data_IF_295274970487
#
_entry.id   IF_295274970487
#
_cell.length_a   1.000
_cell.length_b   1.000
_cell.length_c   1.000
_cell.angle_alpha   90.00
_cell.angle_beta   90.00
_cell.angle_gamma   90.00
#
_symmetry.space_group_name_H-M   'P 1'
#
loop_
_entity.id
_entity.type
_entity.pdbx_description
1 polymer ?
#
# COMPACT_ATOMS: atom_id res chain seq x y z
N UNK A 1 -25.47 22.61 11.37
CA UNK A 1 -25.29 21.09 12.09
C UNK A 1 -25.23 20.38 11.21
N UNK A 2 -23.83 19.22 10.93
CA UNK A 2 -23.71 18.25 9.87
C UNK A 2 -23.57 17.23 10.70
N UNK A 3 -24.63 16.51 10.59
CA UNK A 3 -24.80 15.00 11.64
C UNK A 3 -23.67 13.67 10.86
N UNK A 4 -23.08 14.19 9.62
CA UNK A 4 -22.50 13.33 9.34
C UNK A 4 -20.86 13.63 9.06
N UNK A 5 -20.75 14.84 9.12
CA UNK A 5 -19.62 14.73 9.34
C UNK A 5 -18.41 13.85 10.36
N UNK A 6 -17.01 14.22 9.45
CA UNK A 6 -15.72 13.52 9.85
C UNK A 6 -14.94 13.89 10.99
N UNK A 7 -14.87 13.72 12.30
CA UNK A 7 -13.81 14.40 13.39
C UNK A 7 -12.32 14.07 12.55
N UNK A 8 -11.86 14.92 12.53
CA UNK A 8 -10.00 14.77 12.29
C UNK A 8 -9.39 15.15 13.50
N UNK A 9 -8.50 14.13 13.82
CA UNK A 9 -7.45 14.14 14.89
C UNK A 9 -6.03 14.42 13.99
N UNK A 10 -5.29 14.97 14.79
CA UNK A 10 -4.00 15.14 14.33
C UNK A 10 -2.80 15.10 16.19
N UNK A 11 -2.54 13.69 16.19
CA UNK A 11 -1.65 13.75 17.44
C UNK A 11 -2.47 13.11 18.26
N UNK A 12 -4.01 12.89 18.51
CA UNK A 12 -4.74 12.64 19.36
C UNK A 12 -5.72 14.17 19.62
N UNK A 13 -5.18 15.03 19.13
CA UNK A 13 -5.73 16.33 18.88
C UNK A 13 -7.04 16.65 18.41
N UNK A 14 -8.25 16.95 18.47
CA UNK A 14 -9.07 17.26 17.39
C UNK A 14 -9.23 18.46 17.11
N UNK A 15 -8.83 18.86 15.73
CA UNK A 15 -8.60 20.04 14.99
C UNK A 15 -9.45 20.70 14.56
N UNK A 16 -10.88 19.61 14.19
CA UNK A 16 -12.14 20.10 13.26
C UNK A 16 -13.10 18.69 12.92
N UNK A 17 -13.89 19.30 12.08
CA UNK A 17 -14.80 18.13 10.90
C UNK A 17 -14.46 18.47 9.80
N UNK A 18 -14.60 17.88 8.69
CA UNK A 18 -14.77 17.35 7.63
C UNK A 18 -16.35 16.74 7.08
N UNK A 19 -17.19 17.55 5.68
CA UNK A 19 -18.00 16.82 5.18
C UNK A 19 -17.72 15.87 4.63
N UNK A 20 -16.74 15.61 3.48
CA UNK A 20 -16.28 14.63 2.51
C UNK A 20 -14.77 14.13 3.28
N UNK A 21 -15.15 13.31 3.98
CA UNK A 21 -13.35 12.34 4.04
C UNK A 21 -12.92 11.88 3.33
N UNK A 22 -13.51 11.27 2.43
CA UNK A 22 -13.18 10.23 1.22
C UNK A 22 -12.31 11.20 0.50
N UNK A 23 -12.61 12.72 0.41
CA UNK A 23 -11.40 13.13 -0.49
C UNK A 23 -10.71 14.13 0.09
N UNK A 24 -10.70 14.15 1.55
CA UNK A 24 -10.01 14.35 2.35
C UNK A 24 -8.67 13.60 2.39
N UNK A 25 -8.86 12.28 2.72
CA UNK A 25 -8.27 11.44 2.54
C UNK A 25 -7.31 10.73 1.40
N UNK A 26 -7.47 10.85 0.61
CA UNK A 26 -6.77 10.41 -1.14
C UNK A 26 -6.13 12.34 -1.03
N UNK A 27 -6.30 13.50 -0.92
CA UNK A 27 -5.70 14.72 -1.24
C UNK A 27 -4.33 14.18 0.15
N UNK A 28 -4.65 13.75 1.14
CA UNK A 28 -3.60 13.45 2.55
C UNK A 28 -2.55 12.48 1.87
N UNK A 29 -3.09 11.82 1.19
CA UNK A 29 -2.56 10.58 0.76
C UNK A 29 -1.37 10.39 -0.65
N UNK A 30 -2.45 11.56 -1.35
CA UNK A 30 -1.58 11.76 -2.24
C UNK A 30 -0.18 12.84 -2.21
N UNK A 31 -0.86 13.76 -1.28
CA UNK A 31 0.48 14.62 -0.49
C UNK A 31 1.73 14.20 0.43
N UNK A 32 1.38 12.30 0.61
CA UNK A 32 2.08 11.55 1.29
C UNK A 32 3.39 10.68 0.22
N UNK A 33 2.65 10.98 -1.22
CA UNK A 33 3.46 9.94 -2.04
C UNK A 33 4.08 11.16 -2.75
N UNK A 34 4.07 12.01 -2.65
CA UNK A 34 4.53 13.05 -3.55
C UNK A 34 5.75 13.83 -3.01
N UNK A 35 5.94 13.25 -1.25
CA UNK A 35 6.45 13.31 -0.47
C UNK A 35 6.75 15.02 0.17
N UNK A 36 5.22 15.40 0.01
CA UNK A 36 5.20 16.85 0.23
C UNK A 36 5.01 16.73 2.01
N UNK A 37 4.60 15.65 2.44
CA UNK A 37 4.65 15.41 3.72
C UNK A 37 5.18 13.82 3.85
N UNK A 38 5.98 13.78 5.33
CA UNK A 38 6.60 12.35 5.37
C UNK A 38 5.88 11.22 5.13
N UNK A 39 6.81 10.13 4.48
CA UNK A 39 6.68 9.18 4.63
C UNK A 39 6.02 8.53 5.62
N UNK A 40 6.44 8.80 6.28
CA UNK A 40 6.48 8.11 8.04
C UNK A 40 5.05 9.01 8.70
N UNK A 41 4.36 9.65 8.07
CA UNK A 41 3.13 10.31 8.68
C UNK A 41 1.76 9.39 8.47
N UNK A 42 1.30 8.65 9.46
CA UNK A 42 0.30 7.57 9.41
C UNK A 42 -0.76 8.28 9.40
N UNK A 43 -1.98 8.08 8.32
CA UNK A 43 -3.45 8.54 7.87
C UNK A 43 -4.63 7.17 8.08
N UNK A 44 -5.03 7.06 9.33
CA UNK A 44 -5.91 6.36 9.78
C UNK A 44 -7.44 7.08 9.65
N UNK A 45 -7.89 6.03 8.97
CA UNK A 45 -9.86 6.57 8.13
C UNK A 45 -10.48 5.52 9.01
N UNK A 46 -11.22 5.58 10.51
CA UNK A 46 -12.03 4.93 10.97
C UNK A 46 -13.42 5.30 10.35
N UNK A 47 -13.87 4.45 9.16
CA UNK A 47 -15.39 4.31 9.18
C UNK A 47 -16.54 4.56 9.68
N UNK A 48 -16.48 3.35 11.21
CA UNK A 48 -17.40 3.21 11.88
C UNK A 48 -17.60 4.52 12.82
N UNK A 49 -16.39 4.97 13.62
CA UNK A 49 -16.09 6.12 14.40
C UNK A 49 -16.47 7.26 13.73
N UNK A 50 -16.55 7.63 12.83
CA UNK A 50 -16.36 8.38 11.24
C UNK A 50 -15.13 9.84 11.85
N UNK A 51 -13.67 8.70 11.72
CA UNK A 51 -12.70 9.66 12.57
C UNK A 51 -11.74 9.64 11.23
N UNK A 52 -10.67 10.92 11.13
CA UNK A 52 -9.63 10.32 10.56
C UNK A 52 -9.15 11.00 11.37
N UNK A 53 -7.42 10.42 11.48
CA UNK A 53 -6.53 10.49 12.51
C UNK A 53 -5.11 10.66 11.81
N UNK A 54 -4.58 11.43 11.74
CA UNK A 54 -3.62 11.59 11.56
C UNK A 54 -2.51 11.87 12.76
N UNK A 55 -1.34 10.59 12.31
CA UNK A 55 0.16 10.62 13.12
C UNK A 55 1.46 11.15 12.49
N UNK A 56 2.11 11.81 13.75
CA UNK A 56 3.21 12.23 13.27
C UNK A 56 4.12 11.96 13.66
N UNK A 57 3.60 11.64 15.59
CA UNK A 57 4.75 11.42 16.18
C UNK A 57 5.80 10.37 15.95
N UNK A 58 7.12 10.25 16.73
CA UNK A 58 7.86 9.52 16.18
C UNK A 58 7.79 7.95 17.50
N UNK A 59 8.42 6.49 17.25
CA UNK A 59 8.20 5.60 17.87
C UNK A 59 7.79 4.28 17.50
N UNK A 60 6.68 5.10 16.41
CA UNK A 60 5.83 4.18 15.79
C UNK A 60 7.00 3.13 14.58
N UNK A 61 6.36 1.83 14.84
CA UNK A 61 6.84 0.72 14.24
C UNK A 61 6.23 0.94 12.32
N UNK A 62 7.25 0.75 11.10
CA UNK A 62 6.55 0.85 9.94
C UNK A 62 7.19 -0.05 9.61
N UNK A 63 6.45 -0.55 8.33
CA UNK A 63 6.29 -2.13 7.30
C UNK A 63 6.04 -1.23 6.00
N UNK A 64 7.57 -1.50 5.36
CA UNK A 64 7.17 -1.12 3.50
C UNK A 64 6.63 -2.65 3.07
N UNK A 65 5.78 -1.90 2.23
CA UNK A 65 5.19 -2.78 1.03
C UNK A 65 4.56 -2.41 -0.16
N UNK A 66 4.32 -3.16 -0.91
CA UNK A 66 3.91 -2.60 -2.34
C UNK A 66 2.59 -2.43 -2.63
N UNK A 67 2.20 -0.93 -3.35
CA UNK A 67 1.03 -0.52 -3.11
C UNK A 67 0.41 -0.98 -4.68
N UNK A 68 -0.83 -1.49 -4.27
CA UNK A 68 -1.97 -1.65 -5.72
C UNK A 68 -2.54 -0.94 -6.11
N UNK A 69 -2.21 -0.32 -7.33
CA UNK A 69 -3.27 0.89 -7.74
C UNK A 69 -4.88 0.64 -7.73
N UNK A 70 -5.78 1.56 -7.41
CA UNK A 70 -7.05 1.02 -6.69
C UNK A 70 -8.12 2.04 -7.68
N UNK A 71 -7.41 3.02 -8.18
CA UNK A 71 -8.23 3.71 -9.15
C UNK A 71 -8.69 3.35 -10.63
N UNK A 72 -9.59 3.53 -11.40
CA UNK A 72 -9.77 3.40 -12.32
C UNK A 72 -9.32 4.85 -13.16
N UNK A 73 -7.63 4.53 -13.90
CA UNK A 73 -7.09 5.45 -14.11
C UNK A 73 -6.10 6.41 -13.59
N UNK A 74 -5.72 5.83 -12.65
CA UNK A 74 -4.61 5.99 -11.70
C UNK A 74 -3.46 7.15 -12.25
N UNK A 75 -2.68 7.69 -11.25
CA UNK A 75 -1.59 8.48 -12.02
C UNK A 75 -0.63 7.62 -12.26
N UNK A 76 -0.49 6.27 -11.52
CA UNK A 76 0.73 5.66 -12.00
C UNK A 76 1.04 5.10 -13.39
N UNK A 77 -0.77 4.83 -14.25
CA UNK A 77 -0.67 4.64 -15.48
C UNK A 77 -0.82 3.05 -15.28
N UNK A 78 -0.78 2.76 -14.15
CA UNK A 78 -1.09 1.30 -14.30
C UNK A 78 -2.83 0.88 -14.38
N UNK A 79 -3.02 -0.45 -14.78
CA UNK A 79 -4.72 -1.20 -14.26
C UNK A 79 -4.99 -0.94 -13.02
N UNK A 80 -6.18 -0.67 -12.63
CA UNK A 80 -6.78 -1.18 -11.29
C UNK A 80 -6.16 -2.85 -10.90
N UNK A 81 -5.81 -2.82 -9.53
CA UNK A 81 -5.80 -4.09 -9.30
C UNK A 81 -4.38 -4.88 -9.27
N UNK A 82 -3.96 -4.22 -10.30
CA UNK A 82 -2.20 -4.64 -10.29
C UNK A 82 -1.69 -3.57 -9.68
N UNK A 83 0.02 -3.91 -9.28
CA UNK A 83 0.95 -3.55 -8.60
C UNK A 83 1.55 -2.29 -9.33
N UNK A 84 1.62 -1.15 -8.69
CA UNK A 84 2.12 0.33 -8.96
C UNK A 84 4.01 -0.02 -9.05
N UNK A 85 4.58 -1.24 -8.77
CA UNK A 85 5.48 -1.51 -9.06
C UNK A 85 5.57 -1.97 -10.77
N UNK A 86 6.27 -1.46 -11.27
CA UNK A 86 6.16 -1.83 -12.80
C UNK A 86 7.69 -2.60 -13.38
N UNK A 87 8.10 -3.37 -14.31
CA UNK A 87 9.15 -3.47 -14.42
C UNK A 87 10.36 -2.16 -15.35
N UNK A 88 9.74 -0.94 -15.67
CA UNK A 88 10.55 0.29 -15.53
C UNK A 88 10.95 0.58 -14.37
N UNK A 89 10.71 0.27 -13.76
CA UNK A 89 11.30 0.60 -12.27
C UNK A 89 11.97 -0.19 -11.99
N UNK A 90 11.82 -1.74 -12.25
CA UNK A 90 12.98 -2.48 -11.76
C UNK A 90 13.79 -1.98 -12.78
N UNK A 91 14.28 -2.06 -13.85
CA UNK A 91 14.96 -1.71 -14.76
C UNK A 91 16.07 -0.33 -14.32
N UNK A 92 15.38 0.80 -14.08
CA UNK A 92 16.39 1.49 -13.47
C UNK A 92 16.91 1.08 -12.23
N UNK A 93 16.25 0.44 -11.29
CA UNK A 93 17.14 -0.29 -9.92
C UNK A 93 18.47 -0.76 -10.78
N UNK A 94 17.83 -1.57 -11.74
CA UNK A 94 19.50 -2.37 -12.12
C UNK A 94 20.56 -1.48 -13.12
N UNK A 95 20.58 -0.44 -13.47
CA UNK A 95 20.69 0.81 -13.87
C UNK A 95 21.61 1.74 -12.62
N UNK A 96 20.77 1.58 -11.49
CA UNK A 96 21.67 2.46 -10.14
C UNK A 96 23.03 1.40 -10.02
N UNK A 97 22.80 0.04 -9.96
CA UNK A 97 23.83 -0.54 -9.67
C UNK A 97 24.90 -0.29 -10.45
N UNK A 98 25.59 0.22 -11.11
CA UNK A 98 26.37 0.79 -11.77
C UNK A 98 27.00 2.12 -11.68
N UNK A 99 25.92 2.92 -11.31
CA UNK A 99 25.73 4.56 -10.72
C UNK A 99 26.08 5.03 -9.85
N UNK A 100 26.07 3.92 -8.57
CA UNK A 100 26.42 4.12 -7.41
C UNK A 100 26.07 4.77 -6.49
N UNK A 101 25.69 4.53 -5.20
CA UNK A 101 24.62 5.80 -4.49
C UNK A 101 24.66 7.34 -4.63
N UNK A 102 25.89 7.47 -4.55
CA UNK A 102 26.39 8.59 -4.58
C UNK A 102 26.48 10.15 -5.89
N UNK A 103 25.84 9.04 -6.86
CA UNK A 103 25.50 9.57 -8.09
C UNK A 103 24.38 10.67 -8.54
N UNK A 104 24.49 11.34 -8.79
CA UNK A 104 23.11 12.98 -8.81
C UNK A 104 21.87 11.90 -9.71
N UNK A 105 22.41 10.98 -10.39
CA UNK A 105 21.28 10.32 -11.11
C UNK A 105 20.61 8.85 -10.09
N UNK A 106 21.21 8.54 -9.25
CA UNK A 106 21.04 7.44 -8.10
C UNK A 106 19.38 7.58 -8.08
N UNK A 107 18.71 6.81 -8.44
CA UNK A 107 17.14 6.82 -7.99
C UNK A 107 16.74 5.95 -6.76
N UNK A 108 17.60 4.59 -6.84
CA UNK A 108 17.09 3.73 -5.51
C UNK A 108 15.95 3.56 -4.71
N UNK A 109 16.03 3.25 -3.28
CA UNK A 109 14.65 3.29 -2.77
C UNK A 109 13.70 5.04 -2.72
N UNK A 110 14.60 5.62 -2.25
CA UNK A 110 13.57 7.02 -2.38
C UNK A 110 13.03 7.31 -3.45
N UNK A 111 13.37 6.73 -4.66
CA UNK A 111 12.65 6.82 -5.89
C UNK A 111 11.38 6.28 -6.24
N UNK A 112 11.45 4.55 -5.49
CA UNK A 112 10.48 3.99 -5.41
C UNK A 112 9.45 4.51 -4.53
N UNK A 113 9.49 5.05 -3.38
CA UNK A 113 8.42 5.75 -2.29
C UNK A 113 8.30 7.09 -3.44
N UNK A 114 8.61 7.81 -4.14
CA UNK A 114 8.52 8.75 -4.54
C UNK A 114 7.05 8.59 -5.45
N UNK A 115 7.52 7.43 -6.71
CA UNK A 115 6.69 7.02 -7.59
C UNK A 115 5.53 6.22 -6.79
N UNK A 116 5.33 6.14 -5.58
CA UNK A 116 4.52 5.52 -5.14
C UNK A 116 4.58 4.06 -5.44
N UNK A 117 5.33 2.97 -5.72
CA UNK A 117 5.60 1.98 -5.60
C UNK A 117 5.40 1.46 -4.20
N UNK A 118 6.06 1.84 -3.26
CA UNK A 118 5.96 1.51 -1.98
C UNK A 118 5.60 2.51 -1.05
N UNK A 119 4.74 2.26 0.49
CA UNK A 119 3.99 2.65 0.93
C UNK A 119 4.42 1.97 1.97
N UNK A 120 5.16 2.94 3.32
CA UNK A 120 4.93 2.79 4.78
C UNK A 120 3.82 2.29 5.30
N UNK A 121 3.42 1.41 5.95
CA UNK A 121 2.33 1.04 6.93
C UNK A 121 3.06 0.73 8.25
N UNK A 122 2.03 1.72 9.45
CA UNK A 122 2.37 1.55 10.44
C UNK A 122 1.12 0.61 11.27
N UNK A 123 1.39 0.18 12.53
CA UNK A 123 0.73 -1.02 12.69
C UNK A 123 -1.20 -0.35 12.68
N UNK A 124 -1.41 0.68 13.50
CA UNK A 124 -2.82 0.92 13.25
C UNK A 124 -3.80 1.50 11.89
N UNK A 125 -2.45 1.89 10.71
CA UNK A 125 -2.97 1.31 9.67
C UNK A 125 -3.22 0.35 8.65
N UNK A 126 -2.33 -0.97 9.01
CA UNK A 126 -2.20 -1.91 8.87
C UNK A 126 -3.74 -2.69 9.08
N UNK A 127 -4.36 -2.26 10.49
CA UNK A 127 -5.82 -2.74 10.53
C UNK A 127 -6.98 -2.54 9.73
N UNK A 128 -6.83 -1.10 8.54
CA UNK A 128 -7.64 -0.99 8.04
C UNK A 128 -7.59 -0.96 6.34
N UNK A 129 -6.21 -2.22 6.03
CA UNK A 129 -5.57 -2.57 4.64
C UNK A 129 -6.01 -3.63 4.63
N UNK A 130 -5.78 -4.29 3.39
CA UNK A 130 -5.99 -5.53 2.87
C UNK A 130 -4.68 -5.57 2.09
N UNK A 131 -3.57 -6.51 2.57
CA UNK A 131 -2.33 -6.97 2.18
C UNK A 131 -2.47 -8.20 1.63
N UNK A 132 -2.21 -8.75 0.34
CA UNK A 132 -1.79 -9.78 -0.40
C UNK A 132 0.00 -10.32 -0.16
N UNK A 133 -0.32 -12.03 -0.28
CA UNK A 133 1.04 -12.06 0.36
C UNK A 133 2.05 -12.29 -0.46
N UNK A 134 1.18 -12.39 -2.05
CA UNK A 134 2.84 -12.27 -3.22
C UNK A 134 2.01 -11.97 -4.46
N UNK A 135 2.68 -11.70 -4.93
CA UNK A 135 2.09 -11.10 -6.60
C UNK A 135 1.14 -11.93 -7.40
N UNK A 136 1.48 -13.18 -7.30
CA UNK A 136 1.02 -14.34 -8.08
C UNK A 136 -0.51 -14.53 -7.41
N UNK A 137 -0.70 -13.81 -6.08
CA UNK A 137 -1.96 -14.30 -5.34
C UNK A 137 -3.16 -13.00 -5.65
N UNK A 138 -2.14 -11.83 -5.80
CA UNK A 138 -2.92 -10.27 -6.40
C UNK A 138 -3.62 -10.76 -8.23
N UNK A 139 -2.84 -11.50 -8.70
CA UNK A 139 -2.84 -11.63 -10.03
C UNK A 139 -4.06 -12.92 -10.50
N UNK A 140 -4.01 -13.63 -9.67
CA UNK A 140 -5.10 -14.47 -9.31
C UNK A 140 -6.30 -14.37 -8.94
N UNK A 141 -6.33 -13.19 -7.97
CA UNK A 141 -7.49 -12.38 -7.51
C UNK A 141 -7.93 -11.58 -8.56
N UNK A 142 -7.12 -11.05 -9.46
CA UNK A 142 -7.90 -10.09 -10.16
C UNK A 142 -8.55 -10.89 -11.75
N UNK A 143 -7.58 -12.04 -11.93
CA UNK A 143 -8.58 -13.02 -12.86
C UNK A 143 -9.99 -13.61 -12.36
N UNK A 144 -10.05 -14.12 -11.58
CA UNK A 144 -11.01 -14.19 -11.17
C UNK A 144 -12.21 -13.40 -10.60
N UNK A 145 -12.04 -12.26 -10.76
CA UNK A 145 -12.98 -11.28 -10.53
C UNK A 145 -13.47 -10.80 -11.96
N UNK A 146 -12.32 -11.38 -12.70
CA UNK A 146 -13.07 -10.56 -13.90
C UNK A 146 -13.67 -11.82 -15.32
N UNK A 147 -14.07 -12.93 -14.10
CA UNK A 147 -14.50 -14.48 -14.37
C UNK A 147 -13.65 -15.68 -14.94
N UNK A 148 -12.48 -15.25 -15.00
CA UNK A 148 -11.58 -16.29 -15.90
C UNK A 148 -11.34 -17.56 -14.58
N UNK A 149 -11.54 -18.77 -15.04
CA UNK A 149 -11.62 -20.08 -14.38
C UNK A 149 -9.50 -20.21 -14.20
N UNK A 150 -9.55 -20.15 -12.45
CA UNK A 150 -8.40 -20.04 -12.46
C UNK A 150 -8.27 -21.38 -11.60
N UNK A 151 -7.34 -22.43 -12.10
CA UNK A 151 -7.14 -23.74 -11.69
C UNK A 151 -5.87 -23.75 -10.92
N UNK A 152 -6.09 -23.95 -9.56
CA UNK A 152 -5.78 -23.79 -8.04
C UNK A 152 -4.64 -25.08 -7.98
N UNK A 153 -3.58 -25.17 -8.57
CA UNK A 153 -2.02 -26.29 -8.53
C UNK A 153 -1.56 -26.62 -7.25
N UNK A 154 -2.08 -25.41 -6.31
CA UNK A 154 -1.87 -25.81 -5.13
C UNK A 154 -1.95 -27.16 -4.47
N UNK A 155 -0.57 -27.61 -3.60
CA UNK A 155 -0.57 -28.80 -3.07
C UNK A 155 -0.40 -30.02 -4.26
N UNK A 156 -0.04 -29.68 -5.28
CA UNK A 156 0.60 -30.21 -6.83
C UNK A 156 1.73 -30.97 -6.82
N UNK A 157 2.04 -31.93 -5.92
CA UNK A 157 3.55 -32.05 -6.03
C UNK A 157 4.17 -31.70 -5.09
N UNK A 158 4.97 -31.19 -5.02
CA UNK A 158 5.66 -30.68 -3.27
C UNK A 158 5.93 -28.77 -3.36
N UNK A 159 5.10 -28.56 -3.73
CA UNK A 159 4.62 -27.51 -3.75
C UNK A 159 3.70 -26.72 -2.62
N UNK A 160 4.12 -24.98 -2.21
CA UNK A 160 2.99 -25.18 -0.77
C UNK A 160 1.78 -24.85 -1.49
N UNK A 161 0.79 -25.60 0.09
CA UNK A 161 -0.89 -25.08 -0.76
C UNK A 161 -1.20 -24.06 -0.33
N UNK A 162 -1.57 -23.33 -1.22
CA UNK A 162 -1.89 -22.08 -0.51
C UNK A 162 -3.42 -21.65 -0.10
N UNK A 163 -3.36 -20.59 0.64
CA UNK A 163 -4.68 -20.38 1.22
C UNK A 163 -6.34 -20.16 0.03
N UNK A 164 -7.54 -20.96 0.36
CA UNK A 164 -8.15 -20.29 -0.81
C UNK A 164 -8.42 -18.89 -0.58
N UNK A 165 -8.72 -18.34 -1.91
CA UNK A 165 -8.96 -17.09 -1.88
C UNK A 165 -10.56 -16.52 -1.39
N UNK A 166 -10.48 -15.81 -0.30
CA UNK A 166 -12.15 -15.76 0.15
C UNK A 166 -12.79 -14.47 -0.95
N UNK A 167 -14.04 -15.01 -1.34
CA UNK A 167 -14.63 -14.61 -2.73
C UNK A 167 -15.31 -13.18 -2.33
N UNK A 168 -15.59 -13.13 -1.04
CA UNK A 168 -15.84 -11.36 -0.08
C UNK A 168 -14.66 -10.47 -0.28
N UNK A 169 -13.76 -10.60 -0.69
CA UNK A 169 -12.84 -9.53 -0.57
C UNK A 169 -12.70 -8.78 -2.04
N UNK A 170 -13.00 -8.04 -1.56
CA UNK A 170 -13.54 -6.49 -2.42
C UNK A 170 -11.89 -6.02 -3.32
N UNK A 171 -11.41 -5.49 -2.82
CA UNK A 171 -10.07 -5.06 -3.13
C UNK A 171 -8.71 -5.53 -2.11
N UNK A 172 -8.06 -6.10 -2.66
CA UNK A 172 -6.58 -5.70 -2.04
C UNK A 172 -5.50 -3.66 -2.01
N UNK A 173 -4.89 -3.85 -1.12
CA UNK A 173 -4.37 -2.67 -1.20
C UNK A 173 -3.12 -2.13 -1.24
N UNK A 174 -2.24 -3.35 -1.15
CA UNK A 174 -1.24 -3.37 -0.97
C UNK A 174 -0.65 -4.91 -0.85
N UNK A 175 0.48 -5.55 -1.09
CA UNK A 175 1.41 -6.65 -1.55
C UNK A 175 2.33 -6.54 -1.01
N UNK A 176 2.81 -7.76 0.09
CA UNK A 176 3.97 -8.16 0.70
C UNK A 176 4.99 -7.91 0.14
N UNK A 177 6.09 -7.66 0.17
CA UNK A 177 7.46 -7.63 -0.81
C UNK A 177 8.26 -9.07 -0.50
N UNK A 178 8.41 -9.62 0.47
CA UNK A 178 8.58 -10.71 0.55
C UNK A 178 8.30 -11.54 1.90
N UNK A 179 7.45 -12.48 2.35
CA UNK A 179 6.89 -13.07 3.40
C UNK A 179 8.20 -13.28 4.32
N UNK A 180 9.78 -13.96 4.18
CA UNK A 180 10.68 -14.00 4.63
C UNK A 180 11.23 -12.73 5.10
N UNK A 181 10.57 -11.45 4.92
CA UNK A 181 10.83 -10.03 5.53
C UNK A 181 10.53 -9.97 7.11
N UNK A 182 9.13 -10.73 7.70
CA UNK A 182 8.69 -10.72 8.76
C UNK A 182 9.70 -11.75 9.71
N UNK A 183 11.02 -12.18 9.23
CA UNK A 183 11.82 -13.07 10.19
C UNK A 183 12.80 -12.35 10.64
N UNK A 184 13.33 -12.34 11.82
CA UNK A 184 13.87 -11.47 12.90
C UNK A 184 15.65 -11.92 12.01
N UNK A 185 16.23 -10.72 12.63
CA UNK A 185 18.03 -10.91 12.77
C UNK A 185 18.77 -12.12 12.25
N UNK A 186 17.86 -12.69 13.56
CA UNK A 186 18.96 -14.04 14.04
C UNK A 186 18.31 -15.32 14.07
N UNK A 187 16.78 -15.16 13.11
CA UNK A 187 16.70 -16.40 12.77
C UNK A 187 17.00 -17.21 11.37
#
# INVERSE_FOLDING_TARGET
RYPNATKVFVNGTWVGVHQDPKHLVSLVQGLRRKNVISFEVSLVRDIRDREFKIFSDAGRVMRPLFTVEQEDNGESGVEKGQLILTKEHVQRLEADKELGKYHPDYWGWPGLLRSGAIEYLDAEEEETTMICMTPEDLDMYRLTKLGFDVSDNSGQGNNRIKTRMNPTTHMYTHCEIHPSMLLGICA
#
